data_IF_443948949114
#
_entry.id   IF_443948949114
#
_cell.length_a   1.000
_cell.length_b   1.000
_cell.length_c   1.000
_cell.angle_alpha   90.00
_cell.angle_beta   90.00
_cell.angle_gamma   90.00
#
_symmetry.space_group_name_H-M   'P 1'
#
loop_
_entity.id
_entity.type
_entity.pdbx_description
1 polymer ?
#
# COMPACT_ATOMS: atom_id res chain seq x y z
N UNK A 1 -1.39 8.73 -12.89
CA UNK A 1 0.09 8.95 -12.53
C UNK A 1 0.25 7.64 -11.85
N UNK A 2 0.89 6.64 -12.42
CA UNK A 2 1.23 5.39 -11.03
C UNK A 2 1.21 5.64 -9.93
N UNK A 3 0.89 5.01 -9.15
CA UNK A 3 0.83 4.89 -7.76
C UNK A 3 2.62 4.05 -7.33
N UNK A 4 3.25 5.14 -6.47
CA UNK A 4 4.51 4.85 -5.98
C UNK A 4 4.40 3.55 -5.22
N UNK A 5 5.93 3.01 -5.64
CA UNK A 5 5.80 1.45 -5.37
C UNK A 5 6.56 1.89 -3.25
N UNK A 6 5.78 2.06 -2.52
CA UNK A 6 6.12 2.02 -1.60
C UNK A 6 6.68 0.42 -0.62
N UNK A 7 6.61 -0.35 -1.40
CA UNK A 7 7.25 -1.59 -0.76
C UNK A 7 8.74 -2.19 -1.41
N UNK A 8 8.49 -1.08 -2.66
CA UNK A 8 10.03 -1.14 -3.53
C UNK A 8 10.74 -0.04 -2.61
N UNK A 9 10.66 0.77 -2.40
CA UNK A 9 10.93 1.92 -1.76
C UNK A 9 11.43 2.03 -0.23
N UNK A 10 10.39 0.71 0.27
CA UNK A 10 10.92 0.41 1.87
C UNK A 10 12.47 -0.50 1.85
N UNK A 11 12.71 -1.42 0.73
CA UNK A 11 13.03 -1.93 0.52
C UNK A 11 14.45 -1.64 0.34
N UNK A 12 14.53 -0.56 -0.16
CA UNK A 12 15.64 0.00 -0.62
C UNK A 12 16.14 1.35 0.39
N UNK A 13 15.44 1.39 0.72
CA UNK A 13 15.89 2.18 2.41
C UNK A 13 16.80 1.29 3.23
N UNK A 14 16.28 -0.06 3.34
CA UNK A 14 16.24 -1.04 3.96
C UNK A 14 17.91 -1.23 3.61
N UNK A 15 18.21 -1.36 2.77
CA UNK A 15 19.32 -1.65 1.54
C UNK A 15 20.60 -0.72 2.05
N UNK A 16 19.46 0.97 1.88
CA UNK A 16 20.99 1.94 2.30
C UNK A 16 21.35 1.83 3.36
N UNK A 17 20.36 1.53 4.18
CA UNK A 17 20.57 1.59 6.58
C UNK A 17 21.53 0.27 6.54
N UNK A 18 21.58 -1.00 5.62
CA UNK A 18 22.45 -1.94 5.89
C UNK A 18 24.03 -1.63 5.56
N UNK A 19 24.00 -0.39 4.27
CA UNK A 19 25.24 0.12 3.79
C UNK A 19 25.92 1.13 4.38
N UNK A 20 25.31 1.90 5.28
CA UNK A 20 25.58 3.08 6.04
C UNK A 20 26.62 2.36 7.06
N UNK A 21 27.51 3.67 6.83
CA UNK A 21 29.09 3.04 7.77
C UNK A 21 28.69 4.07 9.14
N UNK A 22 27.55 5.37 9.03
CA UNK A 22 27.66 6.34 10.12
C UNK A 22 26.28 5.58 10.53
N UNK A 23 26.41 5.78 12.37
CA UNK A 23 24.87 4.99 12.69
C UNK A 23 23.84 6.24 12.57
N UNK A 24 23.78 7.54 12.54
CA UNK A 24 23.05 8.66 11.97
C UNK A 24 21.99 8.58 10.64
N UNK A 25 22.93 7.94 9.53
CA UNK A 25 22.84 7.54 8.23
C UNK A 25 21.85 6.74 8.40
N UNK A 26 22.04 5.16 9.13
CA UNK A 26 21.57 3.90 9.20
C UNK A 26 20.09 4.28 9.73
N UNK A 27 20.13 4.79 10.55
CA UNK A 27 18.67 5.65 11.52
C UNK A 27 18.15 6.61 10.69
N UNK A 28 19.09 7.10 10.18
CA UNK A 28 17.72 8.19 9.49
C UNK A 28 16.95 7.06 8.28
N UNK A 29 18.14 6.59 7.43
CA UNK A 29 17.14 4.56 6.53
C UNK A 29 16.23 3.78 7.42
N UNK A 30 16.20 4.10 8.09
CA UNK A 30 15.57 3.07 9.35
C UNK A 30 14.20 3.85 9.51
N UNK A 31 14.11 5.06 9.26
CA UNK A 31 12.90 6.19 9.75
C UNK A 31 12.46 6.21 8.54
N UNK A 32 12.78 6.16 7.17
CA UNK A 32 12.39 6.41 5.88
C UNK A 32 11.93 5.12 5.37
N UNK A 33 12.58 3.94 5.96
CA UNK A 33 11.61 2.64 5.73
C UNK A 33 10.46 2.20 6.65
N UNK A 34 10.33 2.91 7.55
CA UNK A 34 9.13 2.87 8.68
C UNK A 34 7.70 3.60 7.42
N UNK A 35 8.62 4.73 7.35
CA UNK A 35 7.48 5.61 6.66
C UNK A 35 6.85 5.14 5.52
N UNK A 36 7.75 4.51 4.75
CA UNK A 36 7.54 4.09 3.31
C UNK A 36 6.60 3.14 4.10
N UNK A 37 6.22 2.12 4.88
CA UNK A 37 6.18 0.39 4.84
C UNK A 37 4.28 0.81 5.71
N UNK A 38 4.42 2.41 6.42
CA UNK A 38 3.14 2.77 6.90
C UNK A 38 2.53 3.25 5.62
N UNK A 39 2.80 3.85 4.58
CA UNK A 39 2.80 4.25 3.19
C UNK A 39 1.68 2.91 2.64
N UNK A 40 2.70 1.79 2.59
CA UNK A 40 2.65 0.75 1.43
C UNK A 40 0.86 -0.33 2.10
N UNK A 41 0.95 -0.22 3.62
CA UNK A 41 -0.48 -0.52 4.70
C UNK A 41 -1.25 -0.09 4.13
N UNK A 42 -1.32 1.49 4.09
CA UNK A 42 -2.98 2.76 3.81
C UNK A 42 -3.32 2.06 2.03
N UNK A 43 -1.87 2.41 1.47
CA UNK A 43 -2.55 1.31 0.10
C UNK A 43 -3.35 0.38 0.17
N UNK A 44 -2.81 -0.72 0.64
CA UNK A 44 -2.91 -2.13 0.59
C UNK A 44 -4.60 -2.08 1.82
N UNK A 45 -4.73 -1.21 2.51
CA UNK A 45 -5.94 -0.99 3.27
C UNK A 45 -7.08 -0.35 1.89
N UNK A 46 -6.62 0.48 1.49
CA UNK A 46 -7.80 1.76 0.44
C UNK A 46 -7.87 0.26 -0.92
N UNK A 47 -7.33 -0.24 -1.55
CA UNK A 47 -7.40 -0.98 -2.46
C UNK A 47 -8.41 -2.17 -2.33
N UNK A 48 -7.96 -2.97 -0.51
CA UNK A 48 -9.15 -3.81 -0.09
C UNK A 48 -10.39 -3.19 0.07
N UNK A 49 -10.52 -2.37 0.48
CA UNK A 49 -11.52 -1.46 0.78
C UNK A 49 -12.39 -1.09 -0.39
N UNK A 50 -11.70 -0.74 -1.68
CA UNK A 50 -12.08 -0.05 -2.62
C UNK A 50 -12.89 -1.36 -3.47
N UNK A 51 -11.95 -2.59 -3.52
CA UNK A 51 -12.57 -3.90 -4.01
C UNK A 51 -13.53 -4.36 -3.22
N UNK A 52 -13.64 -4.10 -2.36
CA UNK A 52 -14.99 -4.63 -1.34
C UNK A 52 -16.18 -3.75 -1.50
N UNK A 53 -16.41 -2.72 -1.66
CA UNK A 53 -17.18 -1.80 -2.21
C UNK A 53 -17.57 -1.91 -3.81
N UNK A 54 -16.88 -2.70 -4.50
CA UNK A 54 -16.81 -3.01 -6.20
C UNK A 54 -17.61 -4.44 -6.37
N UNK A 55 -17.65 -5.21 -4.94
CA UNK A 55 -18.24 -6.38 -4.89
C UNK A 55 -19.30 -6.19 -4.79
N UNK A 56 -19.75 -5.28 -3.19
CA UNK A 56 -20.91 -4.90 -3.25
C UNK A 56 -21.80 -4.19 -4.00
N UNK A 57 -21.38 -3.61 -4.90
CA UNK A 57 -21.96 -2.90 -6.27
C UNK A 57 -22.31 -3.87 -7.26
N UNK A 58 -21.29 -4.43 -7.14
CA UNK A 58 -22.19 -5.75 -8.44
C UNK A 58 -23.15 -6.76 -7.83
N UNK A 59 -22.85 -7.13 -6.69
CA UNK A 59 -23.62 -7.66 -6.12
C UNK A 59 -25.24 -6.79 -5.81
N UNK A 60 -24.95 -5.94 -5.42
CA UNK A 60 -26.21 -5.07 -5.39
C UNK A 60 -27.19 -4.88 -7.41
N UNK A 61 -26.15 -4.72 -7.81
CA UNK A 61 -26.26 -4.54 -9.55
C UNK A 61 -27.12 -5.96 -10.31
N UNK A 62 -26.62 -6.78 -9.86
CA UNK A 62 -27.36 -8.18 -10.24
C UNK A 62 -28.41 -8.67 -9.39
N UNK A 63 -28.50 -8.07 -7.98
CA UNK A 63 -29.79 -8.81 -7.50
C UNK A 63 -31.12 -7.74 -8.24
N UNK A 64 -30.84 -6.60 -8.37
CA UNK A 64 -31.72 -5.37 -9.41
C UNK A 64 -32.07 -5.84 -10.35
N UNK A 65 -31.29 -6.38 -11.45
CA UNK A 65 -31.52 -7.27 -12.71
C UNK A 65 -32.47 -8.71 -12.63
N UNK A 66 -32.29 -9.26 -11.84
CA UNK A 66 -33.04 -10.78 -11.32
C UNK A 66 -34.29 -10.22 -11.12
N UNK A 67 -34.67 -8.97 -9.36
CA UNK A 67 -35.93 -8.66 -9.79
C UNK A 67 -36.38 -8.18 -10.90
N UNK A 68 -35.77 -7.26 -12.07
CA UNK A 68 -36.87 -7.06 -13.14
C UNK A 68 -37.39 -8.09 -14.23
N UNK A 69 -36.65 -9.37 -14.39
CA UNK A 69 -36.35 -10.22 -15.60
C UNK A 69 -37.90 -11.27 -15.12
#
# INVERSE_FOLDING_TARGET
MTHPDYRGLAAQARNEANAATLANVRDRCLRSEAGFLAMAERQDLADRNRARREAASAAAAADADTELA
#
